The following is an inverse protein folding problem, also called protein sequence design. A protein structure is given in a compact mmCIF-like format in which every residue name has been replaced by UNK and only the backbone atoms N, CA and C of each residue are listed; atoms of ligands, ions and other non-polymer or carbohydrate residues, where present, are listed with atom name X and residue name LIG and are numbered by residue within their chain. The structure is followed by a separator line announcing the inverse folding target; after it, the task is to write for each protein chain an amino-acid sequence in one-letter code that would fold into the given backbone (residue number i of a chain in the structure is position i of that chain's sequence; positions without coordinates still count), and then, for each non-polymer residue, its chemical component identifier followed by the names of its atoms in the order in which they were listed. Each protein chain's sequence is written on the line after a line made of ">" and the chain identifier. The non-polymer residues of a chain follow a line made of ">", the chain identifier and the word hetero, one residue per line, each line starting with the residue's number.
data_IF_558311919130
#
_entry.id   IF_558311919130
#
_cell.length_a   1.000
_cell.length_b   1.000
_cell.length_c   1.000
_cell.angle_alpha   90.00
_cell.angle_beta   90.00
_cell.angle_gamma   90.00
#
_symmetry.space_group_name_H-M   'P 1'
#
loop_
_entity.id
_entity.type
_entity.pdbx_description
1 polymer ?
#
# COMPACT_ATOMS: atom_id res chain seq x y z
N UNK A 1 4.70 -16.38 12.23
CA UNK A 1 5.16 -17.66 12.39
C UNK A 1 4.13 -18.73 11.72
N UNK A 2 2.72 -18.31 12.05
CA UNK A 2 1.28 -19.08 11.61
C UNK A 2 1.02 -18.89 10.41
N UNK A 3 1.76 -17.93 9.36
CA UNK A 3 1.68 -17.58 8.17
C UNK A 3 2.65 -18.51 7.52
N UNK A 4 4.04 -19.22 8.30
CA UNK A 4 4.70 -20.20 7.98
C UNK A 4 4.12 -21.20 7.74
N UNK A 5 3.40 -21.93 9.24
CA UNK A 5 2.81 -23.17 9.26
C UNK A 5 1.60 -23.19 8.29
N UNK A 6 1.06 -22.57 7.70
CA UNK A 6 -0.49 -22.62 6.98
C UNK A 6 0.31 -23.27 5.62
N UNK A 7 1.38 -22.73 5.21
CA UNK A 7 2.02 -22.97 3.86
C UNK A 7 2.27 -24.95 4.39
N UNK A 8 2.31 -25.34 4.95
CA UNK A 8 3.25 -26.42 5.14
C UNK A 8 1.86 -27.66 5.02
N UNK A 9 0.44 -26.95 5.25
CA UNK A 9 -0.58 -27.60 5.42
C UNK A 9 -1.66 -27.68 4.68
N UNK A 10 -2.39 -28.80 4.41
CA UNK A 10 -3.23 -28.50 3.16
C UNK A 10 -4.64 -28.19 4.06
N UNK A 11 -4.90 -28.22 5.49
CA UNK A 11 -6.21 -28.65 5.70
C UNK A 11 -6.28 -28.12 7.33
N UNK A 12 -6.34 -27.83 8.18
CA UNK A 12 -6.56 -27.14 9.54
C UNK A 12 -7.91 -26.74 10.03
N UNK A 13 -8.14 -26.59 11.68
CA UNK A 13 -9.48 -26.32 12.06
C UNK A 13 -8.43 -24.79 13.13
N UNK A 14 -9.48 -23.68 12.66
CA UNK A 14 -9.52 -22.77 13.55
C UNK A 14 -10.37 -22.62 15.15
N UNK A 15 -10.15 -22.76 16.11
CA UNK A 15 -11.00 -22.64 17.03
C UNK A 15 -10.98 -21.16 18.05
N UNK A 16 -12.27 -20.76 18.23
CA UNK A 16 -11.95 -19.38 18.96
C UNK A 16 -12.98 -19.69 20.46
N UNK A 17 -11.97 -19.46 21.34
CA UNK A 17 -12.06 -19.20 22.96
C UNK A 17 -12.96 -17.62 23.27
N UNK A 18 -14.04 -17.40 23.16
CA UNK A 18 -14.35 -16.07 23.89
C UNK A 18 -13.62 -15.72 25.38
N UNK A 19 -14.22 -16.76 25.85
CA UNK A 19 -14.03 -16.97 27.26
C UNK A 19 -12.75 -16.38 27.70
N UNK A 20 -11.73 -17.25 27.24
CA UNK A 20 -10.24 -16.69 27.52
C UNK A 20 -9.92 -15.71 26.20
N UNK A 21 -10.11 -15.06 25.51
CA UNK A 21 -10.09 -14.22 24.55
C UNK A 21 -8.70 -14.73 23.98
N UNK A 22 -8.98 -16.27 23.46
CA UNK A 22 -7.62 -16.94 22.17
C UNK A 22 -8.35 -17.49 21.39
N UNK A 23 -7.44 -17.73 20.21
CA UNK A 23 -7.46 -18.63 19.14
C UNK A 23 -6.61 -19.60 19.47
N UNK A 24 -7.28 -20.76 18.61
CA UNK A 24 -7.01 -21.61 18.30
C UNK A 24 -6.21 -22.31 17.26
N UNK A 25 -5.16 -22.86 17.08
CA UNK A 25 -5.03 -23.50 15.54
C UNK A 25 -4.31 -24.11 15.41
N UNK A 26 -4.70 -25.36 14.39
CA UNK A 26 -4.52 -27.12 14.92
C UNK A 26 -4.32 -27.51 13.28
N UNK A 27 -3.04 -27.27 12.55
CA UNK A 27 -2.44 -27.65 11.75
C UNK A 27 -1.66 -28.78 11.29
N UNK A 28 -2.29 -29.77 11.22
CA UNK A 28 -1.31 -30.70 11.07
C UNK A 28 -1.37 -31.30 12.23
N UNK A 29 -0.51 -32.06 13.07
CA UNK A 29 0.35 -32.43 14.54
C UNK A 29 0.77 -31.06 15.09
N UNK A 30 0.57 -29.66 14.72
CA UNK A 30 0.70 -28.70 15.20
C UNK A 30 -0.35 -27.84 16.25
N UNK A 31 -0.07 -27.91 17.12
CA UNK A 31 -1.19 -26.64 17.66
C UNK A 31 -0.31 -25.85 18.56
N UNK A 32 -1.44 -24.39 17.91
CA UNK A 32 -0.96 -22.98 18.49
C UNK A 32 -2.09 -22.19 18.98
N UNK A 33 -1.81 -21.63 20.04
CA UNK A 33 -2.62 -21.29 20.44
C UNK A 33 -2.01 -19.59 20.95
N UNK A 34 -2.79 -18.63 20.92
CA UNK A 34 -2.50 -17.29 21.01
C UNK A 34 -3.83 -16.29 21.47
N UNK A 35 -3.28 -15.43 22.30
CA UNK A 35 -4.14 -14.34 23.23
C UNK A 35 -4.51 -13.29 21.85
N UNK A 36 -5.82 -13.04 22.05
CA UNK A 36 -6.30 -11.93 21.43
C UNK A 36 -5.52 -10.66 22.00
N UNK A 37 -5.46 -9.38 21.07
CA UNK A 37 -4.54 -8.24 21.69
C UNK A 37 -6.29 -7.49 22.31
N UNK A 38 -6.31 -7.32 24.02
CA UNK A 38 -7.15 -6.74 24.07
C UNK A 38 -6.71 -5.14 24.14
N UNK A 39 -8.30 -4.57 23.03
CA UNK A 39 -8.34 -3.42 22.78
C UNK A 39 -9.27 -2.88 21.91
N UNK A 40 -9.91 -1.78 21.42
CA UNK A 40 -10.83 -2.07 20.11
C UNK A 40 -10.08 -1.48 19.09
N UNK A 41 -10.03 -2.33 18.00
CA UNK A 41 -9.72 -1.95 17.00
C UNK A 41 -10.02 -0.36 16.20
N UNK A 42 -9.66 0.47 15.91
CA UNK A 42 -10.21 1.45 14.91
C UNK A 42 -11.06 1.02 14.09
N UNK A 43 -12.51 2.21 13.93
CA UNK A 43 -13.28 1.96 12.91
C UNK A 43 -12.41 2.65 11.59
N UNK A 44 -11.42 1.04 10.69
CA UNK A 44 -10.92 1.47 9.45
C UNK A 44 -11.71 1.70 8.31
N UNK A 45 -13.39 1.26 8.70
CA UNK A 45 -13.85 2.23 7.05
C UNK A 45 -13.74 3.74 7.11
N UNK A 46 -13.86 4.63 8.25
CA UNK A 46 -13.91 5.61 8.23
C UNK A 46 -12.77 6.48 7.46
N UNK A 47 -11.30 5.81 7.31
CA UNK A 47 -10.06 6.15 7.31
C UNK A 47 -10.58 5.80 5.83
N UNK A 48 -11.18 4.72 5.11
CA UNK A 48 -11.48 4.55 2.97
C UNK A 48 -12.29 5.91 2.89
N UNK A 49 -11.85 6.68 2.55
CA UNK A 49 -12.66 7.56 1.27
C UNK A 49 -14.10 6.88 0.61
N UNK A 50 -14.97 7.01 0.51
CA UNK A 50 -15.68 6.74 -0.44
C UNK A 50 -16.60 6.62 -1.25
N UNK A 51 -15.78 8.20 -1.32
CA UNK A 51 -15.63 8.79 -3.14
C UNK A 51 -14.10 9.80 -2.70
N UNK A 52 -13.83 9.59 -4.57
CA UNK A 52 -11.99 10.27 -4.63
C UNK A 52 -12.60 11.15 -5.86
N UNK A 53 -12.21 12.12 -6.02
CA UNK A 53 -12.41 13.42 -7.19
C UNK A 53 -11.18 12.79 -8.01
N UNK A 54 -10.03 12.02 -7.86
CA UNK A 54 -9.07 12.20 -8.93
C UNK A 54 -8.66 10.26 -8.82
N UNK A 55 -9.19 9.56 -10.27
CA UNK A 55 -8.38 8.74 -10.41
C UNK A 55 -7.42 8.13 -11.49
N UNK A 56 -6.15 7.24 -11.39
CA UNK A 56 -4.93 7.27 -11.87
C UNK A 56 -4.91 5.91 -12.00
N UNK A 57 -5.14 5.32 -13.22
CA UNK A 57 -4.45 4.48 -13.86
C UNK A 57 -3.53 3.51 -14.43
N UNK A 58 -2.34 2.96 -13.99
CA UNK A 58 -0.57 2.97 -14.57
C UNK A 58 -0.40 1.77 -14.52
N UNK A 59 0.56 1.27 -15.10
CA UNK A 59 1.35 -0.04 -14.90
C UNK A 59 2.27 -0.20 -13.42
N UNK A 60 1.84 -1.04 -13.36
CA UNK A 60 2.38 -1.64 -11.40
C UNK A 60 3.70 -1.70 -11.33
N UNK A 61 4.39 -2.17 -12.37
CA UNK A 61 5.62 -2.74 -12.36
C UNK A 61 6.56 -1.52 -12.55
N UNK A 62 5.97 -0.77 -13.45
CA UNK A 62 6.74 0.77 -14.19
C UNK A 62 7.25 1.53 -12.97
N UNK A 63 5.80 1.94 -12.08
CA UNK A 63 5.46 2.76 -10.76
C UNK A 63 6.58 1.81 -10.14
N UNK A 64 6.76 0.82 -9.38
CA UNK A 64 7.37 0.11 -8.82
C UNK A 64 8.69 -0.07 -9.16
N UNK A 65 9.32 -0.18 -10.04
CA UNK A 65 10.47 0.03 -10.84
C UNK A 65 11.13 1.09 -10.35
N UNK A 66 10.04 2.64 -10.20
CA UNK A 66 10.71 3.81 -10.51
C UNK A 66 10.40 4.24 -8.92
N UNK A 67 9.60 3.92 -7.99
CA UNK A 67 9.52 4.10 -6.61
C UNK A 67 10.76 3.30 -6.01
N UNK A 68 11.67 1.85 -6.55
CA UNK A 68 12.54 1.42 -6.08
C UNK A 68 13.78 2.35 -6.29
N UNK A 69 14.08 2.70 -7.52
CA UNK A 69 15.00 3.69 -7.72
C UNK A 69 15.10 5.12 -6.91
N UNK A 70 13.73 5.98 -6.85
CA UNK A 70 13.50 6.67 -5.79
C UNK A 70 14.03 6.66 -4.34
N UNK A 71 13.95 5.06 -4.15
CA UNK A 71 13.75 5.10 -2.70
C UNK A 71 15.70 4.96 -1.85
N UNK A 72 16.33 4.82 -3.24
CA UNK A 72 17.54 4.49 -2.93
C UNK A 72 18.16 5.85 -2.53
N UNK A 73 17.84 7.46 -3.37
CA UNK A 73 18.01 8.53 -3.11
C UNK A 73 17.06 9.41 -2.07
N UNK A 74 16.23 8.58 -1.36
CA UNK A 74 14.98 9.02 -0.81
C UNK A 74 16.09 9.42 0.95
N UNK A 75 15.82 10.28 1.35
CA UNK A 75 16.56 10.38 3.22
C UNK A 75 15.90 9.85 3.90
N UNK A 76 16.92 8.98 4.78
CA UNK A 76 16.16 8.90 5.82
C UNK A 76 15.72 10.07 6.82
N UNK A 77 15.11 9.84 7.77
CA UNK A 77 14.19 8.33 8.00
C UNK A 77 12.71 8.51 7.30
N UNK A 78 12.67 9.74 6.31
CA UNK A 78 11.27 9.61 6.47
C UNK A 78 10.94 9.16 4.79
N UNK A 79 12.01 8.60 3.81
CA UNK A 79 12.30 7.90 2.85
C UNK A 79 11.41 8.42 1.80
N UNK A 80 11.01 10.04 1.86
CA UNK A 80 10.06 10.57 1.19
C UNK A 80 10.11 10.56 -0.06
N UNK A 81 9.23 10.51 -1.12
CA UNK A 81 9.13 10.12 -2.73
C UNK A 81 7.88 11.13 -2.97
N UNK A 82 8.07 12.05 -4.46
CA UNK A 82 7.06 12.72 -4.89
C UNK A 82 6.34 12.66 -6.03
N UNK A 83 5.25 11.89 -6.35
CA UNK A 83 4.36 11.68 -7.15
C UNK A 83 3.70 13.14 -7.54
N UNK A 84 4.09 13.60 -8.89
CA UNK A 84 3.68 14.91 -9.58
C UNK A 84 2.73 14.17 -10.80
N UNK A 85 1.51 14.52 -10.47
CA UNK A 85 0.26 13.86 -11.75
C UNK A 85 -0.07 15.25 -12.73
N UNK A 86 0.09 14.84 -14.03
CA UNK A 86 -0.64 16.23 -15.03
C UNK A 86 -1.37 14.61 -15.80
N UNK A 87 -1.97 15.72 -16.99
CA UNK A 87 -2.93 14.91 -17.68
C UNK A 87 -1.99 13.38 -18.69
N UNK A 88 -1.94 12.38 -18.56
CA UNK A 88 -1.15 11.19 -19.29
C UNK A 88 0.64 11.16 -18.69
N UNK A 89 0.85 12.03 -17.84
CA UNK A 89 2.10 11.52 -16.76
C UNK A 89 1.91 11.92 -15.41
N UNK A 90 2.74 10.75 -15.00
CA UNK A 90 2.88 10.96 -13.60
C UNK A 90 4.90 11.09 -13.21
N UNK A 91 5.11 11.72 -12.77
CA UNK A 91 6.55 11.72 -12.77
C UNK A 91 6.84 11.45 -11.16
N UNK A 92 7.88 10.59 -10.95
CA UNK A 92 8.08 10.43 -9.85
C UNK A 92 9.89 11.14 -9.41
N UNK A 93 9.85 11.30 -8.32
CA UNK A 93 11.13 12.23 -7.72
C UNK A 93 11.43 12.09 -6.52
N UNK A 94 12.56 12.04 -5.79
CA UNK A 94 13.49 12.11 -4.91
C UNK A 94 14.39 12.90 -4.58
N UNK A 95 15.03 13.26 -3.95
CA UNK A 95 15.98 14.57 -3.76
C UNK A 95 16.56 14.39 -2.15
N UNK A 96 17.56 14.19 -2.18
CA UNK A 96 18.75 13.93 -0.81
C UNK A 96 20.33 14.89 -1.38
N UNK A 97 20.82 16.23 -0.84
CA UNK A 97 21.59 16.88 -0.97
C UNK A 97 22.85 15.78 -1.70
N UNK A 98 23.49 15.04 -0.70
CA UNK A 98 24.96 14.41 -0.91
C UNK A 98 24.38 13.15 -2.07
N UNK A 99 23.23 13.02 -2.34
CA UNK A 99 22.78 11.68 -3.18
C UNK A 99 22.79 11.85 -4.88
N UNK A 100 21.78 13.22 -4.80
CA UNK A 100 21.57 13.78 -5.96
C UNK A 100 19.89 13.64 -5.96
N UNK A 101 19.61 13.86 -7.51
CA UNK A 101 17.90 13.93 -7.76
C UNK A 101 17.98 12.62 -8.40
N UNK A 102 16.28 12.06 -8.11
CA UNK A 102 15.90 11.32 -9.45
C UNK A 102 14.48 12.08 -9.80
N UNK A 103 14.56 11.95 -11.12
CA UNK A 103 13.34 12.63 -11.64
C UNK A 103 13.02 11.25 -12.67
N UNK A 104 11.67 10.77 -12.38
CA UNK A 104 11.35 9.54 -13.45
C UNK A 104 9.83 9.62 -14.45
N UNK A 105 9.56 9.99 -15.16
CA UNK A 105 8.50 10.06 -15.85
C UNK A 105 7.76 8.62 -16.67
N UNK A 106 6.55 8.42 -15.90
CA UNK A 106 5.75 7.36 -16.54
C UNK A 106 4.53 7.64 -16.77
N UNK A 107 3.91 6.86 -18.00
CA UNK A 107 2.69 7.52 -19.28
C UNK A 107 1.46 6.34 -17.75
N UNK A 108 0.37 7.34 -17.33
CA UNK A 108 -1.00 6.68 -16.87
C UNK A 108 -2.08 7.44 -17.48
N UNK A 109 -2.92 6.89 -17.45
CA UNK A 109 -4.47 7.03 -17.72
C UNK A 109 -4.42 8.58 -16.09
N UNK A 110 -4.75 9.65 -16.41
CA UNK A 110 -5.09 10.76 -15.32
C UNK A 110 -5.51 11.41 -16.41
N UNK A 111 -6.84 12.17 -16.12
CA UNK A 111 -6.95 13.83 -16.60
C UNK A 111 -7.59 14.86 -15.99
N UNK A 112 -7.08 15.07 -14.51
CA UNK A 112 -7.20 15.96 -13.76
C UNK A 112 -6.40 16.94 -13.74
N UNK A 113 -6.73 17.75 -12.91
CA UNK A 113 -5.62 18.95 -12.66
C UNK A 113 -4.26 18.23 -12.13
N UNK A 114 -2.94 19.17 -11.82
CA UNK A 114 -2.14 18.73 -11.77
C UNK A 114 -2.26 18.67 -10.14
N UNK A 115 -1.45 17.72 -9.80
CA UNK A 115 -1.15 17.61 -8.27
C UNK A 115 -0.17 16.67 -8.03
N UNK A 116 0.00 17.69 -6.62
CA UNK A 116 1.94 16.92 -6.13
C UNK A 116 1.73 16.12 -5.11
N UNK A 117 2.00 14.76 -4.98
CA UNK A 117 1.54 14.24 -3.27
C UNK A 117 3.03 13.66 -2.89
N UNK A 118 3.59 13.69 -1.60
CA UNK A 118 4.59 13.35 -0.69
C UNK A 118 4.09 11.22 -0.25
N UNK A 119 4.70 10.63 -0.36
CA UNK A 119 4.77 9.76 0.22
C UNK A 119 5.74 8.95 0.81
N UNK A 120 5.44 8.24 1.83
CA UNK A 120 6.49 6.87 2.62
C UNK A 120 6.98 6.12 1.07
N UNK A 121 7.97 5.95 0.75
CA UNK A 121 8.08 5.04 -1.18
C UNK A 121 7.69 3.75 -0.19
N UNK A 122 8.44 3.06 0.90
CA UNK A 122 8.18 1.81 1.34
C UNK A 122 6.52 1.35 1.51
N UNK A 123 5.85 2.09 1.68
CA UNK A 123 4.82 1.81 2.04
C UNK A 123 3.62 1.71 0.73
N UNK A 124 3.68 2.89 -0.50
CA UNK A 124 4.12 2.08 -1.65
C UNK A 124 4.55 0.83 -1.93
N UNK A 125 5.86 1.00 -1.66
CA UNK A 125 6.14 -0.49 -2.32
C UNK A 125 5.33 -1.94 -1.98
N UNK A 126 5.25 -1.48 -0.46
CA UNK A 126 4.80 -2.86 -0.03
C UNK A 126 3.32 -3.23 -0.56
N UNK A 127 2.27 -2.24 -0.40
CA UNK A 127 1.32 -2.22 -1.30
C UNK A 127 1.18 -2.82 -3.05
N UNK A 128 2.20 -2.18 -3.83
CA UNK A 128 2.53 -2.98 -5.11
C UNK A 128 3.06 -4.25 -5.19
N UNK A 129 3.85 -5.04 -3.89
CA UNK A 129 4.03 -5.96 -3.84
C UNK A 129 3.20 -7.19 -3.42
N UNK A 130 2.06 -6.87 -3.03
CA UNK A 130 1.14 -7.88 -2.59
C UNK A 130 0.01 -8.03 -3.83
N UNK A 131 0.08 -6.41 -4.98
CA UNK A 131 -0.79 -6.75 -5.94
C UNK A 131 -0.28 -7.71 -6.93
N UNK A 132 -1.33 -8.23 -7.99
CA UNK A 132 -0.69 -9.46 -9.26
C UNK A 132 -0.92 -8.51 -10.21
N UNK A 133 -1.60 -7.98 -10.37
CA UNK A 133 -2.10 -7.37 -11.55
C UNK A 133 -1.33 -6.63 -12.41
N UNK A 134 -1.53 -6.20 -13.75
CA UNK A 134 -0.39 -5.54 -14.51
C UNK A 134 -0.60 -4.58 -14.01
N UNK A 135 -2.04 -3.50 -14.14
CA UNK A 135 -2.06 -2.43 -13.65
C UNK A 135 -2.82 -1.98 -12.30
N UNK A 136 -2.76 -1.23 -11.96
CA UNK A 136 -3.17 -0.51 -10.52
C UNK A 136 -4.07 0.31 -11.13
N UNK A 137 -5.38 1.12 -10.27
CA UNK A 137 -5.46 1.97 -9.73
C UNK A 137 -5.61 2.81 -8.32
N UNK A 138 -4.88 3.92 -8.94
CA UNK A 138 -4.70 4.90 -7.74
C UNK A 138 -5.82 6.22 -7.39
N UNK A 139 -6.70 6.29 -6.58
CA UNK A 139 -7.43 7.66 -6.42
C UNK A 139 -7.26 8.37 -5.02
N UNK A 140 -7.60 9.52 -5.12
CA UNK A 140 -7.50 10.20 -4.41
C UNK A 140 -8.60 11.34 -4.37
N UNK A 141 -8.31 12.61 -3.06
CA UNK A 141 -9.27 13.67 -3.69
C UNK A 141 -8.59 15.30 -3.63
N UNK A 142 -7.50 15.10 -2.76
CA UNK A 142 -6.39 16.11 -2.48
C UNK A 142 -5.26 15.65 -1.55
N UNK A 143 -4.12 16.41 -1.70
CA UNK A 143 -2.72 16.08 -1.93
C UNK A 143 -2.67 15.90 -0.40
N UNK A 144 -3.75 16.29 0.53
CA UNK A 144 -3.73 15.40 2.43
C UNK A 144 -4.55 14.27 2.07
N UNK A 145 -5.48 14.43 1.57
CA UNK A 145 -6.07 13.24 1.50
C UNK A 145 -5.85 11.79 1.40
N UNK A 146 -6.12 10.84 2.23
CA UNK A 146 -6.12 9.50 1.98
C UNK A 146 -5.86 8.88 0.92
N UNK A 147 -4.88 8.16 0.14
CA UNK A 147 -4.64 7.75 -1.06
C UNK A 147 -5.06 6.43 -1.31
N UNK A 148 -5.95 5.68 -2.39
CA UNK A 148 -6.41 4.62 -2.40
C UNK A 148 -6.03 3.84 -3.36
N UNK A 149 -5.39 2.61 -3.31
CA UNK A 149 -4.96 2.02 -3.98
C UNK A 149 -5.85 0.80 -4.39
N UNK A 150 -5.98 0.14 -5.36
CA UNK A 150 -6.62 -1.07 -5.52
C UNK A 150 -6.42 -1.65 -7.34
N UNK A 151 -6.76 -2.58 -7.10
CA UNK A 151 -6.66 -3.97 -8.07
C UNK A 151 -7.97 -3.84 -8.96
N UNK A 152 -7.35 -3.74 -10.43
CA UNK A 152 -8.83 -3.43 -11.11
C UNK A 152 -9.27 -4.76 -11.44
N UNK A 153 -8.22 -5.92 -11.21
CA UNK A 153 -9.14 -7.31 -11.58
C UNK A 153 -9.37 -8.23 -10.02
N UNK A 154 -9.13 -7.49 -9.14
CA UNK A 154 -9.47 -7.99 -7.76
C UNK A 154 -10.41 -7.21 -7.04
N UNK A 155 -11.61 -7.09 -7.05
CA UNK A 155 -12.55 -5.86 -6.60
C UNK A 155 -12.47 -6.11 -4.48
N UNK A 156 -11.90 -7.06 -4.42
CA UNK A 156 -12.08 -7.19 -2.65
C UNK A 156 -10.42 -6.44 -2.25
N UNK A 157 -9.73 -6.17 -3.12
CA UNK A 157 -8.08 -5.60 -2.42
C UNK A 157 -8.65 -3.97 -2.57
N UNK A 158 -8.17 -3.33 -1.45
CA UNK A 158 -8.36 -1.94 -0.80
C UNK A 158 -7.10 -1.90 -0.09
N UNK A 159 -5.56 -0.78 -0.53
CA UNK A 159 -5.14 -0.75 0.10
C UNK A 159 -5.15 0.95 0.43
N UNK A 160 -4.87 1.50 2.19
CA UNK A 160 -4.92 3.12 1.97
C UNK A 160 -3.78 3.54 2.75
N UNK A 161 -2.90 4.20 1.68
CA UNK A 161 -1.81 4.87 1.89
C UNK A 161 -1.94 6.46 2.74
N UNK A 162 -1.44 7.06 3.53
CA UNK A 162 -1.51 8.39 3.97
C UNK A 162 -0.44 9.36 3.46
N UNK A 163 -1.15 10.57 2.67
CA UNK A 163 0.42 11.47 2.24
C UNK A 163 0.85 12.09 3.57
N UNK A 164 2.27 12.09 3.06
CA UNK A 164 3.32 13.02 4.03
C UNK A 164 2.74 14.40 3.78
N UNK A 165 3.32 15.34 4.63
CA UNK A 165 3.38 16.77 4.05
C UNK A 165 4.82 17.10 3.39
N UNK A 166 4.65 18.05 2.02
CA UNK A 166 5.73 18.10 1.42
C UNK A 166 6.85 19.50 2.38
#
# INVERSE_FOLDING_TARGET
>A
ELTRLIGSVSEGFVGYDKDESRLYFKLGEVELITRLIDGNFPDYRQVIPRKLDHEVKLNREALRLSLRQAAVLAAEPSRQVRLEFTPGVLVVSSSTPDLGNVSDPLSCEYQGEEVTIAFNSNYLLDVLGVLASEEIIMGFSTASAPTVIKDPDDGEFVAVVMPMKL
#
